data_IF_824904567421
#
_entry.id   IF_824904567421
#
_cell.length_a   1.000
_cell.length_b   1.000
_cell.length_c   1.000
_cell.angle_alpha   90.00
_cell.angle_beta   90.00
_cell.angle_gamma   90.00
#
_symmetry.space_group_name_H-M   'P 1'
#
loop_
_entity.id
_entity.type
_entity.pdbx_description
1 polymer ?
#
# COMPACT_ATOMS: atom_id res chain seq x y z
N UNK A 1 1.66 -8.99 -18.88
CA UNK A 1 2.03 -8.91 -20.08
C UNK A 1 3.15 -8.02 -20.15
N UNK A 2 2.67 -6.63 -20.94
CA UNK A 2 3.57 -5.25 -21.13
C UNK A 2 4.43 -5.09 -20.39
N UNK A 3 4.36 -5.14 -19.13
CA UNK A 3 5.18 -4.85 -17.61
C UNK A 3 6.52 -5.93 -18.05
N UNK A 4 6.09 -7.31 -18.33
CA UNK A 4 7.13 -8.42 -17.78
C UNK A 4 8.07 -8.67 -18.99
N UNK A 5 7.70 -8.60 -20.10
CA UNK A 5 7.85 -8.54 -21.50
C UNK A 5 8.24 -7.87 -22.21
N UNK A 6 7.91 -6.33 -22.15
CA UNK A 6 8.28 -5.66 -22.95
C UNK A 6 8.95 -4.40 -21.75
N UNK A 7 8.81 -3.76 -20.71
CA UNK A 7 9.06 -3.02 -19.92
C UNK A 7 10.08 -3.60 -19.09
N UNK A 8 9.93 -4.59 -18.65
CA UNK A 8 10.97 -5.47 -17.79
C UNK A 8 11.74 -4.34 -16.92
N UNK A 9 10.52 -3.47 -15.89
CA UNK A 9 11.39 -3.12 -14.97
C UNK A 9 12.07 -3.92 -13.67
N UNK A 10 13.21 -2.71 -13.29
CA UNK A 10 13.75 -3.24 -12.26
C UNK A 10 13.35 -3.48 -10.26
N UNK A 11 12.39 -2.49 -10.38
CA UNK A 11 11.05 -2.23 -9.61
C UNK A 11 9.49 -1.84 -10.15
N UNK A 12 8.61 -2.39 -9.32
CA UNK A 12 7.47 -1.89 -9.46
C UNK A 12 7.09 -1.30 -7.88
N UNK A 13 6.25 0.19 -8.16
CA UNK A 13 5.85 0.37 -6.78
C UNK A 13 4.27 0.52 -7.49
N UNK A 14 3.15 0.27 -6.50
CA UNK A 14 1.57 0.02 -6.72
C UNK A 14 1.37 1.08 -5.81
N UNK A 15 0.73 2.27 -6.50
CA UNK A 15 0.42 3.72 -5.83
C UNK A 15 -1.28 3.12 -5.44
N UNK A 16 -1.85 3.21 -4.07
CA UNK A 16 -3.00 2.52 -4.35
C UNK A 16 -3.92 3.58 -2.81
N UNK A 17 -5.05 3.17 -3.06
CA UNK A 17 -5.55 4.17 -1.78
C UNK A 17 -6.62 3.14 -1.06
N UNK A 18 -6.44 3.14 0.22
CA UNK A 18 -7.47 1.49 0.58
C UNK A 18 -8.64 2.65 0.74
N UNK A 19 -9.27 1.49 1.33
CA UNK A 19 -10.80 2.07 1.89
C UNK A 19 -11.38 1.19 3.57
N UNK A 20 -12.29 1.24 4.02
CA UNK A 20 -12.62 1.02 5.32
C UNK A 20 -14.03 -0.10 4.13
N UNK A 21 -14.25 -1.55 4.84
CA UNK A 21 -15.43 -1.56 4.45
C UNK A 21 -16.45 -0.72 5.25
N UNK A 22 -18.01 -0.61 4.55
CA UNK A 22 -19.18 -0.01 5.35
C UNK A 22 -19.47 -0.79 6.16
N UNK A 23 -20.00 -0.16 7.39
CA UNK A 23 -20.41 -0.94 8.53
C UNK A 23 -22.03 -1.58 7.70
N UNK A 24 -22.71 -0.54 6.83
CA UNK A 24 -23.93 -1.17 6.40
C UNK A 24 -24.10 -0.77 4.71
N UNK A 25 -23.84 -1.43 4.22
CA UNK A 25 -23.95 -1.06 2.47
C UNK A 25 -24.84 -0.19 1.90
N UNK A 26 -26.08 -0.33 2.16
CA UNK A 26 -26.98 0.85 1.82
C UNK A 26 -26.98 2.35 2.59
N UNK A 27 -25.93 2.67 3.70
CA UNK A 27 -25.93 3.74 4.70
C UNK A 27 -23.95 3.86 4.23
N UNK A 28 -23.95 4.29 3.03
CA UNK A 28 -22.61 4.90 2.57
C UNK A 28 -21.79 5.91 3.54
N UNK A 29 -21.58 5.87 4.81
CA UNK A 29 -21.03 6.80 6.02
C UNK A 29 -19.27 6.94 6.00
N UNK A 30 -18.97 8.11 5.74
CA UNK A 30 -17.20 8.06 6.34
C UNK A 30 -17.14 7.69 7.55
N UNK A 31 -15.69 6.94 7.53
CA UNK A 31 -15.12 6.68 8.47
C UNK A 31 -14.23 7.98 9.22
N UNK A 32 -14.05 7.32 10.76
CA UNK A 32 -13.22 8.37 11.12
C UNK A 32 -11.97 8.22 11.02
N UNK A 33 -11.53 6.36 10.87
CA UNK A 33 -10.43 5.71 10.32
C UNK A 33 -9.55 5.99 9.56
N UNK A 34 -8.08 7.04 9.68
CA UNK A 34 -6.98 6.95 8.52
C UNK A 34 -5.98 6.19 9.06
N UNK A 35 -5.18 5.89 8.10
CA UNK A 35 -4.20 5.04 8.63
C UNK A 35 -3.32 4.73 7.31
N UNK A 36 -2.17 4.06 7.24
CA UNK A 36 -0.99 3.79 6.23
C UNK A 36 -0.59 2.40 6.30
N UNK A 37 -0.34 1.76 5.03
CA UNK A 37 0.66 0.42 5.43
C UNK A 37 1.48 0.37 3.89
N UNK A 38 2.32 -0.34 3.77
CA UNK A 38 3.03 -1.18 2.94
C UNK A 38 2.93 -2.45 2.93
N UNK A 39 2.68 -3.10 2.00
CA UNK A 39 2.66 -4.50 1.37
C UNK A 39 3.91 -4.57 0.43
N UNK A 40 4.42 -6.16 1.10
CA UNK A 40 5.04 -6.53 -0.13
C UNK A 40 4.85 -8.29 -0.02
N UNK A 41 5.08 -8.90 -0.92
CA UNK A 41 4.81 -10.49 -1.09
C UNK A 41 5.30 -11.20 -0.02
N UNK A 42 4.28 -11.91 0.10
CA UNK A 42 4.52 -12.92 1.10
C UNK A 42 3.30 -13.40 1.93
N UNK A 43 3.22 -14.32 3.49
CA UNK A 43 2.42 -14.83 3.83
C UNK A 43 0.86 -15.48 3.27
N UNK A 44 1.70 -16.25 2.51
CA UNK A 44 0.70 -17.18 1.62
C UNK A 44 -0.21 -17.90 2.55
N UNK A 45 -1.46 -18.13 2.74
CA UNK A 45 -2.42 -18.92 3.60
C UNK A 45 -2.47 -20.30 2.92
N UNK A 46 -3.07 -21.63 3.29
CA UNK A 46 -2.83 -22.97 2.90
C UNK A 46 -4.11 -23.16 2.15
N UNK A 47 -4.98 -22.51 1.73
CA UNK A 47 -5.95 -22.53 0.51
C UNK A 47 -5.33 -21.63 -0.67
N UNK A 48 -4.67 -20.63 -0.68
CA UNK A 48 -3.69 -20.06 -1.57
C UNK A 48 -2.85 -20.92 -2.31
N UNK A 49 -2.17 -21.67 -1.47
CA UNK A 49 -1.34 -22.76 -2.14
C UNK A 49 -2.14 -24.09 -2.62
N UNK A 50 -3.23 -24.05 -2.55
CA UNK A 50 -3.93 -25.33 -3.40
C UNK A 50 -3.84 -24.07 -4.86
N UNK A 51 -3.54 -23.47 -5.01
CA UNK A 51 -3.20 -23.26 -6.57
C UNK A 51 -1.81 -23.10 -7.47
N UNK A 52 -2.15 -23.63 -8.13
CA UNK A 52 -0.72 -23.98 -9.00
C UNK A 52 0.13 -22.71 -9.75
N UNK A 53 -0.28 -22.02 -10.03
CA UNK A 53 -0.21 -20.14 -10.44
C UNK A 53 0.71 -19.98 -9.14
N UNK A 54 -0.80 -19.99 -8.17
CA UNK A 54 -0.11 -19.17 -6.86
C UNK A 54 1.51 -19.31 -6.22
N UNK A 55 1.36 -21.12 -6.34
CA UNK A 55 2.80 -21.99 -5.67
C UNK A 55 3.95 -21.85 -6.62
N UNK A 56 3.44 -21.68 -8.05
CA UNK A 56 4.59 -21.19 -8.88
C UNK A 56 5.43 -19.80 -8.92
N UNK A 57 4.17 -19.23 -8.81
CA UNK A 57 4.97 -17.17 -8.57
C UNK A 57 5.51 -17.29 -6.86
N UNK A 58 5.54 -18.11 -5.73
CA UNK A 58 5.69 -18.17 -4.65
C UNK A 58 7.06 -18.79 -4.87
N UNK A 59 7.35 -19.81 -5.54
CA UNK A 59 9.02 -20.40 -5.95
C UNK A 59 9.70 -19.50 -6.32
N UNK A 60 9.13 -18.76 -7.50
CA UNK A 60 9.81 -18.14 -8.44
C UNK A 60 10.40 -16.74 -7.40
N UNK A 61 9.60 -16.08 -6.80
CA UNK A 61 10.15 -14.93 -6.17
C UNK A 61 11.09 -15.28 -4.57
N UNK A 62 10.61 -16.51 -3.95
CA UNK A 62 11.36 -16.73 -3.20
C UNK A 62 13.13 -16.88 -4.00
N UNK A 63 13.27 -18.17 -5.01
CA UNK A 63 14.28 -18.12 -6.09
C UNK A 63 14.98 -17.10 -6.37
N UNK A 64 14.54 -15.76 -6.76
CA UNK A 64 14.60 -15.02 -7.12
C UNK A 64 15.06 -13.71 -6.23
N UNK A 65 14.94 -13.98 -5.12
CA UNK A 65 15.56 -13.23 -3.51
C UNK A 65 15.57 -11.92 -3.54
N UNK A 66 13.94 -11.43 -4.02
CA UNK A 66 13.39 -10.07 -4.27
C UNK A 66 13.08 -9.81 -2.72
N UNK A 67 12.52 -10.84 -1.57
CA UNK A 67 12.32 -10.35 -0.53
C UNK A 67 12.92 -9.33 0.07
N UNK A 68 14.29 -9.24 -0.18
CA UNK A 68 15.27 -8.40 0.50
C UNK A 68 15.47 -6.88 0.13
N UNK A 69 15.39 -6.45 -0.99
CA UNK A 69 14.89 -5.34 -1.81
C UNK A 69 14.00 -4.33 -1.43
N UNK A 70 12.45 -5.55 -1.72
CA UNK A 70 11.43 -4.95 -0.78
C UNK A 70 10.92 -4.47 0.36
N UNK A 71 11.57 -5.72 1.06
CA UNK A 71 11.45 -5.06 2.41
C UNK A 71 11.97 -4.05 2.97
N UNK A 72 13.51 -3.79 2.68
CA UNK A 72 14.19 -2.61 2.58
C UNK A 72 13.55 -0.73 2.54
N UNK A 73 13.24 -1.12 0.90
CA UNK A 73 12.75 -0.60 0.17
C UNK A 73 11.15 -0.21 0.91
N UNK A 74 10.27 -1.35 1.54
CA UNK A 74 9.54 -0.91 2.52
C UNK A 74 9.24 -0.12 3.65
N UNK A 75 10.26 -0.68 4.49
CA UNK A 75 10.83 0.34 6.03
C UNK A 75 11.41 1.74 5.21
N UNK A 76 11.81 1.90 4.35
CA UNK A 76 11.89 3.30 4.11
C UNK A 76 11.14 4.25 3.48
N UNK A 77 10.15 3.80 2.54
CA UNK A 77 8.65 4.25 2.23
C UNK A 77 7.61 4.44 3.58
N UNK A 78 7.76 3.54 4.35
CA UNK A 78 7.12 3.75 5.90
C UNK A 78 7.08 4.47 6.59
N UNK A 79 8.61 4.89 6.89
CA UNK A 79 9.29 6.07 7.45
C UNK A 79 8.45 7.64 7.01
N UNK A 80 9.13 7.34 5.60
CA UNK A 80 8.63 8.67 4.84
C UNK A 80 6.83 8.93 4.72
N UNK A 81 6.18 8.06 4.57
CA UNK A 81 4.91 8.31 4.94
C UNK A 81 4.39 8.60 5.80
N UNK A 82 5.10 7.99 7.43
CA UNK A 82 4.52 8.48 8.40
C UNK A 82 5.01 9.87 9.01
N UNK A 83 6.31 10.50 8.40
CA UNK A 83 6.69 11.93 8.28
C UNK A 83 6.24 12.71 7.66
N UNK A 84 5.75 12.78 6.59
CA UNK A 84 5.20 13.57 5.32
C UNK A 84 3.48 13.71 5.36
N UNK A 85 2.73 12.30 6.39
CA UNK A 85 1.56 12.10 6.60
C UNK A 85 0.89 12.32 7.75
N UNK A 86 1.85 12.22 8.93
CA UNK A 86 1.57 12.43 10.21
C UNK A 86 0.15 11.13 10.51
N UNK A 87 0.23 10.23 9.94
CA UNK A 87 -1.04 9.27 9.94
C UNK A 87 -0.29 8.15 11.02
N UNK A 88 -1.12 7.14 11.49
CA UNK A 88 -0.71 6.14 12.47
C UNK A 88 -0.67 5.11 11.16
N UNK A 89 0.27 4.46 11.38
CA UNK A 89 0.29 3.00 10.56
C UNK A 89 -0.71 1.88 10.97
N UNK A 90 -1.18 1.40 9.83
CA UNK A 90 -2.14 0.21 10.01
C UNK A 90 -1.83 -1.09 10.69
N UNK A 91 -2.11 -1.77 11.37
CA UNK A 91 -1.87 -3.21 11.99
C UNK A 91 -3.07 -4.41 11.57
N UNK A 92 -2.59 -5.21 11.03
CA UNK A 92 -3.74 -6.55 10.53
C UNK A 92 -3.30 -7.26 11.72
N UNK A 93 -4.90 -8.04 12.17
CA UNK A 93 -4.98 -8.76 13.46
C UNK A 93 -5.52 -10.15 12.21
N UNK A 94 -5.40 -10.14 10.95
CA UNK A 94 -5.74 -11.32 10.70
C UNK A 94 -4.43 -12.49 9.89
N UNK A 95 -4.78 -13.34 10.00
CA UNK A 95 -3.74 -14.64 9.84
C UNK A 95 -2.89 -14.23 8.51
N UNK A 96 -3.90 -13.36 7.57
CA UNK A 96 -3.30 -13.39 5.99
C UNK A 96 -2.36 -11.99 6.19
N UNK A 97 -1.54 -11.64 6.57
CA UNK A 97 -0.94 -10.74 6.59
C UNK A 97 0.59 -11.07 7.69
N UNK A 98 1.99 -10.93 7.46
CA UNK A 98 2.34 -11.08 8.69
C UNK A 98 3.57 -9.63 8.95
N UNK A 99 3.93 -9.17 10.12
CA UNK A 99 4.65 -8.06 9.94
C UNK A 99 5.73 -8.30 9.89
N UNK A 100 6.29 -7.28 9.20
CA UNK A 100 7.70 -7.92 8.63
C UNK A 100 8.73 -6.50 8.74
N UNK A 101 9.74 -6.72 8.37
CA UNK A 101 10.34 -5.32 8.43
C UNK A 101 10.58 -5.05 9.51
N UNK A 102 11.44 -3.76 9.58
CA UNK A 102 11.36 -2.98 11.56
C UNK A 102 10.77 -1.82 11.46
N UNK A 103 10.08 -1.12 10.44
CA UNK A 103 9.59 0.12 10.80
C UNK A 103 8.13 -0.34 11.07
N UNK A 104 7.30 0.04 11.46
CA UNK A 104 5.83 -0.37 11.51
C UNK A 104 5.10 0.18 9.85
N UNK A 105 3.78 -0.31 10.37
CA UNK A 105 2.91 -0.85 9.09
C UNK A 105 3.60 -1.06 7.86
N UNK A 106 4.79 -2.10 7.96
CA UNK A 106 5.03 -2.39 6.77
C UNK A 106 4.53 -4.27 7.28
N UNK A 107 4.13 -5.00 6.10
CA UNK A 107 3.12 -5.98 5.91
C UNK A 107 3.84 -7.38 5.25
N UNK A 108 4.10 -7.93 4.85
CA UNK A 108 3.56 -9.23 3.72
C UNK A 108 2.06 -9.85 3.61
N UNK A 109 1.84 -9.78 2.75
CA UNK A 109 0.59 -10.45 2.39
C UNK A 109 0.81 -10.97 0.36
N UNK A 110 0.15 -11.69 0.70
CA UNK A 110 -0.36 -12.27 -0.99
C UNK A 110 -1.11 -11.87 -1.63
N UNK A 111 -0.79 -10.99 -2.72
CA UNK A 111 -1.32 -9.94 -2.94
C UNK A 111 -1.39 -10.08 -4.73
N UNK A 112 -2.06 -9.94 -5.34
CA UNK A 112 -1.93 -10.43 -6.64
C UNK A 112 -1.36 -9.47 -7.65
N UNK A 113 -1.29 -8.05 -7.07
CA UNK A 113 -0.45 -7.26 -8.07
C UNK A 113 0.72 -7.21 -7.62
N UNK A 114 1.52 -7.94 -5.75
CA UNK A 114 2.58 -8.41 -5.60
C UNK A 114 3.43 -9.41 -6.05
N UNK A 115 2.42 -10.32 -6.99
CA UNK A 115 3.05 -11.50 -7.40
C UNK A 115 3.13 -11.39 -9.16
N UNK A 116 2.67 -11.01 -9.58
CA UNK A 116 2.42 -10.51 -10.85
C UNK A 116 3.29 -10.43 -11.89
N UNK A 117 4.20 -9.33 -11.02
CA UNK A 117 5.35 -8.68 -11.82
C UNK A 117 7.09 -9.45 -11.32
N UNK A 118 7.63 -9.72 -12.40
CA UNK A 118 8.79 -10.38 -12.53
C UNK A 118 9.92 -9.02 -12.19
N UNK A 119 9.87 -8.79 -11.16
CA UNK A 119 10.97 -7.68 -10.06
C UNK A 119 10.39 -7.75 -9.20
N UNK A 120 11.14 -6.79 -8.12
CA UNK A 120 11.04 -6.50 -6.54
C UNK A 120 9.49 -5.58 -6.90
N UNK A 121 8.59 -5.68 -6.18
CA UNK A 121 7.25 -5.14 -5.78
C UNK A 121 6.90 -4.29 -4.47
N UNK A 122 6.80 -2.98 -4.37
CA UNK A 122 5.98 -2.60 -3.31
C UNK A 122 4.71 -2.18 -3.41
N UNK A 123 3.47 -2.36 -2.88
CA UNK A 123 2.45 -1.94 -2.84
C UNK A 123 2.08 -1.04 -1.44
N UNK A 124 2.12 0.33 -2.15
CA UNK A 124 1.87 1.15 -1.14
C UNK A 124 0.08 2.12 -0.87
N UNK A 125 -0.62 1.55 0.21
CA UNK A 125 -2.20 1.76 0.82
C UNK A 125 -1.74 2.94 2.09
N UNK A 126 -1.40 4.57 1.77
CA UNK A 126 -1.78 5.01 2.37
C UNK A 126 -3.05 6.10 2.37
N UNK A 127 -3.75 6.32 3.58
CA UNK A 127 -4.84 6.70 3.71
C UNK A 127 -6.15 5.74 2.85
N UNK A 128 -7.29 6.06 3.32
CA UNK A 128 -8.56 5.56 3.45
C UNK A 128 -9.41 6.57 3.06
N UNK A 129 -9.92 6.03 1.88
CA UNK A 129 -10.48 6.90 0.97
C UNK A 129 -11.94 7.19 1.06
N UNK A 130 -12.10 6.73 1.83
CA UNK A 130 -13.57 6.73 2.63
C UNK A 130 -13.84 6.98 4.13
N UNK A 131 -12.64 8.28 4.70
CA UNK A 131 -11.97 8.43 5.54
C UNK A 131 -12.73 9.89 5.66
N UNK A 132 -13.38 10.42 6.78
CA UNK A 132 -13.26 12.08 6.91
C UNK A 132 -12.16 12.70 6.59
N UNK A 133 -11.12 12.32 7.06
CA UNK A 133 -9.66 12.92 7.08
C UNK A 133 -9.30 12.99 5.65
N UNK A 134 -9.59 12.16 4.58
CA UNK A 134 -9.09 12.21 3.30
C UNK A 134 -10.26 12.41 2.45
N UNK A 135 -11.03 12.17 2.26
CA UNK A 135 -12.41 12.07 1.55
C UNK A 135 -12.18 13.77 1.15
N UNK A 136 -12.85 14.86 1.69
CA UNK A 136 -12.73 16.13 1.27
C UNK A 136 -11.20 16.47 0.63
N UNK A 137 -10.19 15.87 0.91
CA UNK A 137 -8.70 16.32 0.38
C UNK A 137 -8.84 15.78 -0.82
N UNK A 138 -9.50 14.66 -1.23
CA UNK A 138 -9.30 13.96 -2.48
C UNK A 138 -10.38 14.83 -3.36
N UNK A 139 -11.82 14.98 -3.02
CA UNK A 139 -12.99 15.93 -3.56
C UNK A 139 -12.13 17.26 -4.13
N UNK A 140 -11.26 17.67 -3.13
CA UNK A 140 -10.60 19.15 -3.65
C UNK A 140 -9.68 18.83 -4.85
N UNK A 141 -9.16 17.46 -5.23
CA UNK A 141 -8.67 17.25 -5.80
C UNK A 141 -6.51 18.07 -6.17
N UNK A 142 -6.21 18.29 -7.56
CA UNK A 142 -5.29 18.48 -7.26
C UNK A 142 -5.15 20.64 -7.36
N UNK A 143 -4.29 20.76 -6.62
CA UNK A 143 -3.77 22.41 -6.71
C UNK A 143 -2.25 22.50 -6.00
N UNK A 144 -2.09 24.00 -6.45
CA UNK A 144 -0.85 24.38 -6.23
C UNK A 144 -0.26 25.23 -4.71
N UNK A 145 0.66 24.47 -4.18
CA UNK A 145 0.72 25.04 -2.64
C UNK A 145 0.28 24.53 -1.76
N UNK A 146 -0.44 25.58 -0.59
CA UNK A 146 -1.25 24.65 0.12
C UNK A 146 -2.71 25.39 0.80
N UNK A 147 -3.56 24.49 0.78
CA UNK A 147 -4.87 24.76 0.92
C UNK A 147 -5.52 24.17 2.21
N UNK A 148 -6.77 25.23 2.72
CA UNK A 148 -7.58 24.95 3.72
C UNK A 148 -8.27 23.89 3.67
N UNK A 149 -7.83 22.70 4.30
CA UNK A 149 -9.29 21.91 4.47
C UNK A 149 -9.56 20.81 6.02
N UNK A 150 -10.97 21.29 6.34
CA UNK A 150 -11.19 20.71 7.44
C UNK A 150 -10.35 21.29 8.85
N UNK A 151 -10.13 22.95 8.45
CA UNK A 151 -9.30 23.54 9.34
C UNK A 151 -7.72 23.38 9.45
N UNK A 152 -7.26 22.48 8.52
CA UNK A 152 -6.29 22.32 8.17
C UNK A 152 -5.15 22.87 7.05
N UNK A 153 -4.27 23.34 7.10
CA UNK A 153 -3.13 23.78 5.96
C UNK A 153 -2.96 22.86 4.94
N UNK A 154 -2.41 22.32 3.88
CA UNK A 154 -1.97 21.44 3.58
C UNK A 154 -2.08 21.02 2.33
N UNK A 155 -0.60 20.53 1.34
CA UNK A 155 -0.75 19.97 0.19
C UNK A 155 -1.65 19.36 -0.50
N UNK A 156 -2.14 19.82 -1.63
CA UNK A 156 -2.75 18.44 -2.48
C UNK A 156 -2.45 16.41 -2.12
N UNK A 157 -3.42 16.51 -1.64
CA UNK A 157 -3.41 14.43 -1.14
C UNK A 157 -2.44 13.75 -2.29
N UNK A 158 -2.72 14.35 -3.64
CA UNK A 158 -1.55 13.40 -4.59
C UNK A 158 0.15 13.72 -4.39
N UNK A 159 0.27 15.25 -3.91
CA UNK A 159 1.40 16.17 -4.21
C UNK A 159 1.79 15.71 -2.41
N UNK A 160 1.34 15.59 -1.24
CA UNK A 160 2.14 14.52 -0.21
C UNK A 160 2.26 13.36 -0.45
N UNK A 161 1.38 12.68 -1.38
CA UNK A 161 1.54 11.53 -1.76
C UNK A 161 3.14 10.97 -2.06
N UNK A 162 3.66 11.81 -3.64
CA UNK A 162 4.33 11.89 -4.63
C UNK A 162 5.98 12.10 -3.67
N UNK A 163 5.10 13.19 -2.88
CA UNK A 163 6.51 13.29 -1.95
C UNK A 163 6.97 12.54 -1.08
N UNK A 164 6.03 11.98 -0.56
CA UNK A 164 6.17 11.04 0.36
C UNK A 164 7.23 9.34 -0.37
N UNK A 165 7.39 9.22 -1.47
CA UNK A 165 7.40 8.63 -2.31
C UNK A 165 9.19 8.72 -3.31
N UNK A 166 9.17 9.87 -3.67
CA UNK A 166 9.92 10.62 -3.66
C UNK A 166 11.88 10.48 -3.12
#
# INVERSE_FOLDING_TARGET
>A
RLVNESIRPDLVICLHLNASAWKDPDKKELVDRNDFHVLVNGCYMGGELAYDDQRFEMLLRLLSGWHRPEQKLADGLSVAFAEATGLPAFSYKGPNALKIGKAEGVWARNLLANRLYRCPVVFLEPYRANSKGAYERIMAGSYAGTREINGIRRLALVEEYAQAVA
#
